data_IF_247000857645
#
_entry.id   IF_247000857645
#
_cell.length_a   1.000
_cell.length_b   1.000
_cell.length_c   1.000
_cell.angle_alpha   90.00
_cell.angle_beta   90.00
_cell.angle_gamma   90.00
#
_symmetry.space_group_name_H-M   'P 1'
#
loop_
_entity.id
_entity.type
_entity.pdbx_description
1 polymer ?
#
# COMPACT_ATOMS: atom_id res chain seq x y z
N UNK A 1 -20.90 5.38 -8.21
CA UNK A 1 -19.91 5.83 -7.96
C UNK A 1 -19.24 5.64 -6.96
N UNK A 2 -18.19 4.22 -7.04
CA UNK A 2 -17.61 4.13 -5.93
C UNK A 2 -17.53 5.04 -4.63
N UNK A 3 -17.69 5.03 -3.23
CA UNK A 3 -16.82 5.64 -2.52
C UNK A 3 -15.36 5.31 -2.05
N UNK A 4 -14.63 6.39 -1.26
CA UNK A 4 -13.64 6.31 -1.14
C UNK A 4 -13.22 4.73 -0.66
N UNK A 5 -11.84 4.15 -0.92
CA UNK A 5 -11.33 3.46 -0.24
C UNK A 5 -9.91 3.43 -0.04
N UNK A 6 -9.23 2.42 0.87
CA UNK A 6 -7.92 2.08 1.31
C UNK A 6 -7.59 1.45 0.40
N UNK A 7 -6.08 1.91 -0.54
CA UNK A 7 -5.34 0.76 -1.48
C UNK A 7 -4.36 0.03 -1.00
N UNK A 8 -4.01 -0.65 -0.81
CA UNK A 8 -2.54 -1.73 0.15
C UNK A 8 -2.04 -2.38 -1.17
N UNK A 9 -0.60 -1.38 -1.50
CA UNK A 9 0.36 -1.83 -2.28
C UNK A 9 1.28 -2.45 -1.85
N UNK A 10 2.65 -2.44 -2.77
CA UNK A 10 4.19 -2.96 -2.69
C UNK A 10 4.92 -2.41 -2.91
N UNK A 11 6.17 -2.12 -2.87
CA UNK A 11 7.43 -2.07 -3.92
C UNK A 11 7.61 -3.30 -4.53
N UNK A 12 6.45 -3.38 -5.62
CA UNK A 12 6.67 -4.49 -7.05
C UNK A 12 6.43 -4.07 -8.06
N UNK A 13 7.11 -4.42 -9.23
CA UNK A 13 6.62 -3.74 -10.58
C UNK A 13 7.28 -2.18 -10.53
N UNK A 14 6.91 -1.52 -11.56
CA UNK A 14 6.90 0.35 -10.96
C UNK A 14 5.62 0.88 -10.41
N UNK A 15 5.83 0.33 -9.03
CA UNK A 15 5.35 1.11 -8.02
C UNK A 15 5.02 3.04 -8.36
N UNK A 16 6.22 3.32 -8.85
CA UNK A 16 5.84 4.77 -8.98
C UNK A 16 4.97 5.42 -9.90
N UNK A 17 4.55 4.18 -10.91
CA UNK A 17 3.55 4.57 -11.82
C UNK A 17 2.23 4.51 -11.16
N UNK A 18 1.98 3.95 -10.79
CA UNK A 18 0.23 3.42 -9.71
C UNK A 18 0.12 4.64 -9.36
N UNK A 19 0.33 5.74 -8.79
CA UNK A 19 -0.64 7.10 -8.91
C UNK A 19 -0.48 7.16 -10.18
N UNK A 20 -0.21 7.96 -10.95
CA UNK A 20 0.08 8.15 -12.16
C UNK A 20 -1.61 7.99 -12.91
N UNK A 21 -0.91 6.26 -13.05
CA UNK A 21 -1.77 5.49 -14.10
C UNK A 21 -3.41 5.77 -13.38
N UNK A 22 -3.29 5.36 -12.64
CA UNK A 22 -4.78 6.08 -11.62
C UNK A 22 -5.19 7.46 -11.74
N UNK A 23 -4.79 8.24 -12.17
CA UNK A 23 -5.19 8.98 -11.97
C UNK A 23 -5.24 9.37 -13.16
N UNK A 24 -4.67 9.11 -14.45
CA UNK A 24 -5.02 9.78 -15.92
C UNK A 24 -6.08 8.32 -16.24
N UNK A 25 -6.23 7.67 -15.31
CA UNK A 25 -7.75 6.89 -15.46
C UNK A 25 -8.66 7.42 -14.89
N UNK A 26 -8.80 8.82 -14.23
CA UNK A 26 -9.75 9.42 -13.86
C UNK A 26 -10.19 8.81 -12.01
N UNK A 27 -9.55 7.99 -11.37
CA UNK A 27 -9.40 7.79 -10.43
C UNK A 27 -8.98 8.74 -9.32
N UNK A 28 -9.55 9.46 -8.49
CA UNK A 28 -9.01 10.48 -7.61
C UNK A 28 -8.62 9.60 -6.47
N UNK A 29 -6.52 9.80 -6.62
CA UNK A 29 -6.12 8.73 -5.62
C UNK A 29 -5.13 9.64 -4.74
N UNK A 30 -4.72 9.52 -3.48
CA UNK A 30 -4.01 10.28 -2.55
C UNK A 30 -2.93 9.11 -1.81
N UNK A 31 -1.43 9.36 -2.43
CA UNK A 31 -0.64 8.98 -1.84
C UNK A 31 0.17 9.20 -0.56
N UNK A 32 0.78 8.46 0.48
CA UNK A 32 1.48 8.66 1.43
C UNK A 32 2.38 8.47 1.27
N UNK A 33 3.89 9.44 1.30
CA UNK A 33 5.16 9.55 0.37
C UNK A 33 6.20 10.44 1.92
N UNK A 34 7.22 9.85 1.56
CA UNK A 34 8.35 10.32 2.66
C UNK A 34 8.97 11.26 1.71
N UNK A 35 8.91 12.64 2.84
CA UNK A 35 9.87 13.99 1.83
C UNK A 35 11.36 12.99 1.57
N UNK A 36 11.67 13.38 0.66
CA UNK A 36 12.83 13.26 0.35
C UNK A 36 14.14 14.19 0.81
N UNK A 37 15.49 13.45 1.13
CA UNK A 37 16.64 14.86 1.44
C UNK A 37 17.42 15.34 1.07
N UNK A 38 17.04 14.90 -0.68
CA UNK A 38 17.67 16.12 -1.91
C UNK A 38 16.22 16.73 -2.23
N UNK A 39 16.92 17.94 -2.13
CA UNK A 39 15.61 19.48 -3.09
C UNK A 39 14.94 18.62 -4.40
N UNK A 40 16.22 18.17 -5.24
CA UNK A 40 16.19 18.30 -6.70
C UNK A 40 15.30 17.05 -6.94
N UNK A 41 15.39 15.86 -5.48
CA UNK A 41 14.92 14.56 -5.62
C UNK A 41 13.57 14.71 -5.57
N UNK A 42 12.80 15.46 -4.14
CA UNK A 42 12.03 15.86 -3.83
C UNK A 42 11.21 16.56 -5.12
N UNK A 43 11.67 17.63 -5.61
CA UNK A 43 10.99 18.51 -6.88
C UNK A 43 10.72 16.76 -7.72
N UNK A 44 11.83 16.07 -8.39
CA UNK A 44 11.29 14.97 -9.70
C UNK A 44 10.47 14.11 -9.32
N UNK A 45 10.62 13.99 -7.86
CA UNK A 45 9.40 12.64 -6.92
C UNK A 45 8.27 13.54 -6.88
N UNK A 46 8.03 14.58 -6.56
CA UNK A 46 6.56 15.16 -6.86
C UNK A 46 6.15 15.70 -7.86
N UNK A 47 7.22 15.88 -8.71
CA UNK A 47 6.69 15.82 -10.57
C UNK A 47 6.23 14.58 -10.89
N UNK A 48 6.57 13.55 -11.05
CA UNK A 48 5.78 12.24 -11.33
C UNK A 48 4.71 12.05 -10.68
N UNK A 49 4.42 12.32 -8.85
CA UNK A 49 3.31 11.54 -7.98
C UNK A 49 2.19 12.64 -8.25
N UNK A 50 2.19 13.72 -9.02
CA UNK A 50 1.46 15.27 -8.93
C UNK A 50 0.67 15.07 -10.23
N UNK A 51 -0.01 14.24 -10.69
CA UNK A 51 -0.36 14.38 -11.83
C UNK A 51 -2.31 14.81 -11.51
N UNK A 52 -2.97 14.64 -12.68
CA UNK A 52 -4.34 14.74 -12.64
C UNK A 52 -5.23 13.87 -11.61
N UNK A 53 -5.78 13.94 -11.14
CA UNK A 53 -6.74 13.81 -10.10
C UNK A 53 -5.90 12.99 -8.75
N UNK A 54 -4.23 13.36 -8.45
CA UNK A 54 -3.78 12.64 -7.53
C UNK A 54 -3.50 13.55 -6.83
N UNK A 55 -2.82 13.49 -5.21
CA UNK A 55 -2.23 14.15 -4.36
C UNK A 55 -1.42 13.33 -3.71
N UNK A 56 -0.55 13.97 -2.69
CA UNK A 56 0.45 13.50 -2.00
C UNK A 56 0.28 14.13 -0.45
N UNK A 57 0.58 13.04 0.55
CA UNK A 57 0.21 13.42 1.29
C UNK A 57 1.87 13.33 2.08
N UNK A 58 2.68 14.25 2.95
CA UNK A 58 3.87 13.97 3.31
C UNK A 58 3.65 13.11 4.72
N UNK A 59 4.58 12.64 4.77
CA UNK A 59 4.73 11.35 6.19
C UNK A 59 5.01 11.94 7.56
N UNK A 60 3.95 11.90 8.37
CA UNK A 60 4.32 12.67 9.43
C UNK A 60 2.76 13.72 9.96
N UNK A 61 2.34 14.20 9.34
CA UNK A 61 1.06 14.91 9.04
C UNK A 61 0.34 14.45 8.79
N UNK A 62 0.02 13.09 8.73
CA UNK A 62 -0.76 12.13 7.69
C UNK A 62 -2.14 11.98 8.58
N UNK A 63 -2.58 11.86 9.53
CA UNK A 63 -3.74 11.75 10.08
C UNK A 63 -4.81 12.55 9.63
N UNK A 64 -4.64 13.70 10.38
CA UNK A 64 -5.14 14.74 9.33
C UNK A 64 -5.73 14.75 8.26
N UNK A 65 -4.99 14.85 7.42
CA UNK A 65 -4.51 15.23 6.20
C UNK A 65 -5.38 13.86 5.51
N UNK A 66 -5.26 12.37 5.79
CA UNK A 66 -5.78 11.35 5.49
C UNK A 66 -7.28 11.37 5.66
N UNK A 67 -8.01 11.81 6.42
CA UNK A 67 -9.47 11.91 6.58
C UNK A 67 -9.84 13.15 6.06
N UNK A 68 -9.09 13.79 5.68
CA UNK A 68 -9.65 15.56 4.89
C UNK A 68 -9.46 14.70 2.76
N UNK A 69 -8.72 13.95 3.14
CA UNK A 69 -8.65 13.19 1.45
C UNK A 69 -9.39 11.86 1.04
N UNK A 70 -10.03 11.36 2.46
CA UNK A 70 -11.04 10.83 2.35
C UNK A 70 -12.55 11.18 2.10
N UNK A 71 -12.47 12.40 3.23
CA UNK A 71 -13.96 12.71 3.25
C UNK A 71 -14.27 14.09 1.80
N UNK A 72 -12.94 14.17 1.04
CA UNK A 72 -13.51 14.41 -0.33
C UNK A 72 -13.51 13.48 -1.18
N UNK A 73 -13.70 11.88 -0.76
CA UNK A 73 -13.92 10.86 -2.28
C UNK A 73 -12.74 10.77 -2.69
N UNK A 74 -11.15 10.57 -2.18
CA UNK A 74 -9.93 10.05 -2.80
C UNK A 74 -9.87 8.68 -2.31
N UNK A 75 -9.67 7.65 -3.16
CA UNK A 75 -8.81 6.65 -3.20
C UNK A 75 -7.85 7.04 -1.99
N UNK A 76 -7.45 6.53 -0.81
CA UNK A 76 -5.81 6.59 -0.45
C UNK A 76 -5.15 5.48 -0.20
N UNK A 77 -3.88 5.39 -1.12
CA UNK A 77 -2.93 4.49 -1.23
C UNK A 77 -1.55 4.37 -0.30
N UNK A 78 -1.78 2.86 0.66
CA UNK A 78 -0.59 2.92 1.00
C UNK A 78 0.39 1.75 0.64
N UNK A 79 1.59 1.75 1.00
CA UNK A 79 2.92 1.16 0.40
C UNK A 79 2.88 0.43 1.78
N UNK A 80 2.62 -0.99 1.63
CA UNK A 80 2.16 -1.71 2.84
C UNK A 80 3.55 -3.23 3.25
N UNK A 81 4.25 -3.17 2.33
CA UNK A 81 5.15 -3.78 2.44
C UNK A 81 6.46 -3.89 3.09
N UNK A 82 6.43 -2.50 3.50
CA UNK A 82 8.24 -2.48 4.31
C UNK A 82 7.45 -2.78 5.92
N UNK A 83 8.92 -3.09 6.11
CA UNK A 83 8.87 -3.65 8.00
C UNK A 83 8.71 -2.61 8.97
N UNK A 84 7.79 -2.33 9.50
CA UNK A 84 7.13 -1.73 10.51
C UNK A 84 7.59 -1.69 11.78
N UNK A 85 8.81 -2.34 12.09
CA UNK A 85 9.00 -2.97 13.38
C UNK A 85 8.55 -2.94 14.51
N UNK A 86 8.32 -2.45 15.76
CA UNK A 86 7.56 -3.13 16.61
C UNK A 86 6.43 -2.02 16.81
N UNK A 87 6.06 -1.59 16.03
CA UNK A 87 4.53 -0.52 15.92
C UNK A 87 3.60 -1.53 14.74
N UNK A 88 3.88 -2.39 14.21
CA UNK A 88 3.33 -3.15 13.20
C UNK A 88 2.67 -4.40 13.84
N UNK A 89 1.95 -5.20 13.11
CA UNK A 89 1.37 -6.52 13.00
C UNK A 89 2.26 -7.80 13.04
N UNK A 90 2.48 -8.68 13.35
CA UNK A 90 3.38 -9.87 13.25
C UNK A 90 2.28 -10.66 12.35
N UNK A 91 2.77 -10.46 10.94
CA UNK A 91 2.35 -11.51 10.56
C UNK A 91 3.07 -12.04 9.34
N UNK A 92 2.91 -13.92 8.44
CA UNK A 92 3.61 -14.08 7.88
C UNK A 92 3.40 -13.73 6.13
N UNK A 93 4.84 -14.19 5.63
CA UNK A 93 5.26 -13.98 4.51
C UNK A 93 5.84 -14.84 4.38
N UNK A 94 6.11 -15.73 2.93
CA UNK A 94 6.46 -17.08 2.50
C UNK A 94 6.86 -17.89 4.49
N UNK A 95 5.73 -18.26 5.13
CA UNK A 95 5.97 -18.97 6.15
C UNK A 95 7.12 -18.20 7.52
N UNK A 96 7.23 -17.27 6.92
CA UNK A 96 7.99 -16.21 7.61
C UNK A 96 7.34 -14.98 8.62
N UNK A 97 8.10 -14.92 9.94
CA UNK A 97 7.32 -13.58 10.66
C UNK A 97 7.69 -12.43 10.23
N UNK A 98 7.08 -11.47 9.57
CA UNK A 98 7.08 -9.99 9.76
C UNK A 98 6.09 -9.41 10.08
N UNK A 99 7.10 -7.85 10.20
CA UNK A 99 5.83 -7.06 10.56
C UNK A 99 5.34 -6.03 10.06
N UNK A 100 4.30 -6.10 9.76
CA UNK A 100 3.19 -5.04 8.59
C UNK A 100 2.53 -4.52 9.56
N UNK A 101 2.95 -3.06 8.38
CA UNK A 101 1.97 -1.79 9.03
C UNK A 101 0.48 -1.57 9.05
N UNK A 102 0.29 -1.36 10.03
CA UNK A 102 -1.14 -1.61 10.63
C UNK A 102 -2.07 -0.53 10.58
N UNK A 103 -1.67 0.66 9.38
CA UNK A 103 -2.72 1.70 9.20
C UNK A 103 -3.45 1.63 8.24
N UNK A 104 -3.72 1.01 7.37
CA UNK A 104 -5.00 0.26 6.36
C UNK A 104 -5.91 -0.36 7.03
N UNK A 105 -5.46 -1.19 8.15
CA UNK A 105 -6.24 -1.80 8.47
C UNK A 105 -6.98 -1.08 9.78
N UNK A 106 -6.66 -0.18 10.58
CA UNK A 106 -6.83 0.93 11.43
C UNK A 106 -8.14 1.41 10.66
N UNK A 107 -7.64 2.00 9.44
CA UNK A 107 -8.59 2.90 8.63
C UNK A 107 -9.97 2.35 8.58
N UNK A 108 -9.80 0.90 7.74
CA UNK A 108 -10.62 -0.07 7.45
C UNK A 108 -11.80 -0.04 9.02
N UNK A 109 -11.00 -0.59 10.20
CA UNK A 109 -12.29 -0.73 10.83
C UNK A 109 -12.57 0.38 11.37
N UNK A 110 -11.52 1.59 12.08
CA UNK A 110 -12.62 3.07 12.32
C UNK A 110 -13.47 3.55 11.03
N UNK A 111 -13.21 3.21 9.89
CA UNK A 111 -14.24 4.76 9.16
C UNK A 111 -15.06 3.91 8.30
N UNK A 112 -14.90 2.00 8.66
CA UNK A 112 -15.75 1.43 7.74
C UNK A 112 -15.28 1.42 6.43
N UNK A 113 -14.00 2.11 5.87
CA UNK A 113 -13.80 1.82 4.37
C UNK A 113 -13.25 0.73 4.06
N UNK A 114 -13.92 0.44 2.39
CA UNK A 114 -13.46 -0.87 2.18
C UNK A 114 -11.60 -0.78 1.88
N UNK A 115 -10.88 -1.89 1.95
CA UNK A 115 -9.26 -2.13 1.43
C UNK A 115 -9.84 -2.79 -0.14
N UNK A 116 -8.72 -2.51 -1.09
CA UNK A 116 -8.84 -2.96 -1.95
C UNK A 116 -6.75 -3.28 -1.79
N UNK A 117 -6.52 -4.23 -1.85
CA UNK A 117 -5.33 -5.13 -2.79
C UNK A 117 -4.93 -4.48 -4.26
N UNK A 118 -3.84 -4.11 -4.70
CA UNK A 118 -3.76 -3.42 -5.49
C UNK A 118 -2.45 -3.89 -5.79
N UNK A 119 -1.74 -4.02 -7.09
CA UNK A 119 -0.50 -4.41 -7.48
C UNK A 119 -0.26 -3.69 -8.62
N UNK A 120 1.12 -3.39 -9.27
CA UNK A 120 1.63 -3.23 -10.90
C UNK A 120 2.74 -3.85 -11.04
N UNK A 121 2.31 -4.53 -12.57
CA UNK A 121 3.61 -5.53 -12.83
C UNK A 121 4.20 -5.13 -14.29
N UNK A 122 4.76 -4.92 -14.71
CA UNK A 122 5.41 -4.57 -15.95
C UNK A 122 5.40 -6.37 -16.88
N UNK A 123 4.49 -6.31 -18.07
CA UNK A 123 4.56 -7.43 -18.73
C UNK A 123 5.67 -7.54 -19.53
N UNK A 124 5.93 -8.89 -20.22
CA UNK A 124 6.96 -9.03 -21.24
C UNK A 124 6.88 -7.72 -22.38
N UNK A 125 6.04 -7.52 -22.95
CA UNK A 125 6.18 -6.67 -24.20
C UNK A 125 6.11 -5.14 -24.01
N UNK A 126 6.69 -4.90 -22.20
CA UNK A 126 6.37 -3.42 -21.71
C UNK A 126 5.77 -2.55 -21.36
N UNK A 127 4.40 -3.23 -21.40
CA UNK A 127 2.72 -2.43 -21.28
C UNK A 127 3.08 -2.99 -19.44
N UNK A 128 1.70 -2.35 -19.17
CA UNK A 128 1.97 -2.57 -17.30
C UNK A 128 0.15 -3.00 -17.41
N UNK A 129 0.54 -3.91 -16.37
CA UNK A 129 -0.74 -4.76 -15.64
C UNK A 129 -1.17 -4.67 -14.08
N UNK A 130 -2.38 -3.68 -14.25
CA UNK A 130 -3.00 -3.82 -12.22
C UNK A 130 -3.53 -4.93 -12.18
N UNK A 131 -3.23 -5.50 -11.15
CA UNK A 131 -4.26 -6.52 -10.34
C UNK A 131 -4.94 -5.73 -9.44
N UNK A 132 -6.43 -5.90 -9.22
CA UNK A 132 -6.74 -5.22 -8.18
C UNK A 132 -8.11 -6.11 -7.89
N UNK A 133 -8.35 -6.41 -5.97
CA UNK A 133 -8.81 -7.44 -5.40
C UNK A 133 -9.12 -6.83 -4.27
N UNK A 134 -10.80 -6.69 -4.23
CA UNK A 134 -11.33 -6.05 -3.05
C UNK A 134 -11.65 -7.20 -2.08
N UNK A 135 -11.00 -6.91 -0.66
CA UNK A 135 -10.84 -7.55 0.63
C UNK A 135 -12.11 -7.85 1.16
N UNK A 136 -12.34 -9.07 1.09
CA UNK A 136 -13.62 -9.49 1.63
C UNK A 136 -13.35 -10.41 2.92
N UNK A 137 -13.42 -9.77 4.25
CA UNK A 137 -12.93 -10.42 5.87
C UNK A 137 -14.57 -10.26 6.59
N UNK A 138 -14.99 -11.59 6.98
CA UNK A 138 -15.92 -11.33 7.90
C UNK A 138 -15.49 -11.27 9.60
N UNK A 139 -15.75 -10.20 10.31
CA UNK A 139 -15.19 -9.52 11.25
C UNK A 139 -16.15 -9.87 12.46
N UNK A 140 -17.43 -10.70 12.43
CA UNK A 140 -17.99 -11.39 12.95
C UNK A 140 -17.26 -12.11 14.45
N UNK A 141 -18.15 -11.39 15.44
CA UNK A 141 -17.08 -11.56 17.09
C UNK A 141 -15.57 -11.62 17.00
N UNK A 142 -15.11 -10.49 16.39
CA UNK A 142 -13.47 -10.54 16.35
C UNK A 142 -12.86 -9.39 17.28
N UNK A 143 -12.22 -9.25 17.53
CA UNK A 143 -11.26 -8.19 18.38
C UNK A 143 -10.56 -7.23 17.50
N UNK A 144 -10.11 -5.91 17.79
CA UNK A 144 -9.66 -5.23 16.85
C UNK A 144 -8.57 -5.50 16.35
N UNK A 145 -7.58 -6.16 17.11
CA UNK A 145 -5.86 -6.84 17.29
C UNK A 145 -6.31 -8.18 15.77
N UNK A 146 -7.64 -8.66 16.02
CA UNK A 146 -8.05 -9.81 14.73
C UNK A 146 -8.05 -9.26 13.94
N UNK A 147 -9.15 -8.48 13.62
CA UNK A 147 -8.89 -7.55 12.50
C UNK A 147 -7.75 -6.96 11.75
N UNK A 148 -7.32 -6.96 12.97
CA UNK A 148 -5.41 -5.88 12.01
C UNK A 148 -5.20 -7.10 11.19
N UNK A 149 -4.88 -8.26 12.60
CA UNK A 149 -4.09 -9.58 11.78
C UNK A 149 -4.80 -9.72 10.00
N UNK A 150 -5.77 -10.35 10.22
CA UNK A 150 -6.96 -11.26 9.16
C UNK A 150 -6.27 -9.96 8.19
N UNK A 151 -6.53 -8.64 7.99
CA UNK A 151 -6.47 -7.64 6.83
C UNK A 151 -5.09 -7.46 6.43
N UNK A 152 -4.03 -7.46 7.34
CA UNK A 152 -2.62 -7.95 6.92
C UNK A 152 -2.10 -8.99 6.24
N UNK A 153 -2.60 -10.54 7.01
CA UNK A 153 -2.33 -11.83 6.57
C UNK A 153 -2.86 -11.74 5.25
N UNK A 154 -4.09 -11.14 4.53
CA UNK A 154 -5.12 -11.32 3.08
C UNK A 154 -3.88 -10.46 2.86
N UNK A 155 -3.40 -9.23 3.17
CA UNK A 155 -2.39 -8.46 2.36
C UNK A 155 -1.33 -9.41 1.70
N UNK A 156 0.13 -9.76 3.25
CA UNK A 156 0.66 -10.38 2.56
C UNK A 156 0.58 -11.77 1.83
N UNK A 157 -0.76 -12.37 2.22
CA UNK A 157 -1.14 -14.16 1.19
C UNK A 157 -0.98 -13.04 -0.74
N UNK A 158 -1.80 -12.06 -0.66
CA UNK A 158 -1.88 -11.49 -2.32
C UNK A 158 -0.38 -10.72 -2.42
N UNK A 159 0.44 -10.44 -1.77
CA UNK A 159 1.83 -9.83 -1.87
C UNK A 159 2.67 -10.94 -2.31
N UNK A 160 2.47 -12.02 -1.63
CA UNK A 160 3.36 -13.36 -2.13
C UNK A 160 2.66 -14.01 -3.04
N UNK A 161 1.46 -14.49 -3.55
CA UNK A 161 1.20 -14.57 -5.09
C UNK A 161 1.56 -13.48 -6.13
N UNK A 162 1.45 -11.98 -5.45
CA UNK A 162 2.10 -11.59 -6.83
C UNK A 162 3.71 -11.40 -6.98
N UNK A 163 4.44 -11.93 -5.67
CA UNK A 163 5.84 -12.23 -6.24
C UNK A 163 6.39 -13.42 -6.57
N UNK A 164 5.62 -14.20 -6.20
CA UNK A 164 6.19 -15.54 -6.94
C UNK A 164 5.25 -15.50 -8.37
N UNK A 165 4.95 -15.29 -8.97
CA UNK A 165 4.48 -14.45 -10.09
C UNK A 165 5.71 -13.79 -11.44
N UNK A 166 5.93 -13.13 -10.21
CA UNK A 166 7.04 -11.64 -10.81
C UNK A 166 8.19 -11.34 -9.99
N UNK A 167 9.27 -12.60 -9.29
CA UNK A 167 10.28 -12.52 -8.32
C UNK A 167 11.04 -11.38 -8.86
N UNK A 168 11.26 -11.19 -10.04
CA UNK A 168 12.39 -10.54 -10.73
C UNK A 168 11.53 -8.71 -10.46
N UNK A 169 10.33 -8.55 -10.31
CA UNK A 169 10.23 -7.53 -9.96
C UNK A 169 9.98 -6.68 -8.53
N UNK A 170 10.38 -7.43 -7.78
CA UNK A 170 9.92 -7.14 -6.42
C UNK A 170 10.80 -6.41 -6.02
N UNK A 171 10.72 -5.31 -4.84
CA UNK A 171 12.46 -4.89 -4.40
C UNK A 171 12.58 -5.28 -3.11
N UNK A 172 13.64 -6.43 -3.55
CA UNK A 172 14.50 -7.44 -2.53
C UNK A 172 15.07 -6.55 -0.98
N UNK A 173 15.58 -5.38 -1.89
CA UNK A 173 16.78 -4.54 -1.20
C UNK A 173 16.30 -3.72 -0.09
N UNK A 174 14.93 -3.91 0.46
CA UNK A 174 14.50 -3.94 2.07
C UNK A 174 14.65 -4.85 2.79
N UNK A 175 14.84 -4.91 4.54
CA UNK A 175 14.93 -6.18 4.44
C UNK A 175 13.54 -6.11 5.80
N UNK A 176 12.59 -6.88 4.49
CA UNK A 176 11.27 -7.20 5.33
C UNK A 176 10.84 -8.00 6.61
N UNK A 177 11.86 -9.03 6.99
CA UNK A 177 12.23 -9.68 8.22
C UNK A 177 12.86 -9.52 8.92
N UNK A 178 13.19 -10.55 10.67
CA UNK A 178 14.14 -9.67 11.54
C UNK A 178 15.66 -9.72 11.03
N UNK A 179 16.47 -9.44 11.49
CA UNK A 179 17.55 -9.23 11.28
C UNK A 179 18.26 -10.12 10.80
N UNK A 180 18.21 -11.32 12.21
CA UNK A 180 18.39 -12.74 12.17
C UNK A 180 18.20 -13.60 10.58
N UNK A 181 17.37 -13.29 10.11
CA UNK A 181 16.94 -14.17 8.92
C UNK A 181 17.57 -13.81 7.80
N UNK A 182 18.76 -12.91 8.07
CA UNK A 182 19.88 -12.41 6.36
C UNK A 182 21.02 -12.58 7.34
N UNK A 183 21.24 -13.34 8.11
CA UNK A 183 23.05 -13.47 8.89
C UNK A 183 22.88 -15.36 8.47
#
# INVERSE_FOLDING_TARGET
ECGPSVIMTGHIGNWELFLPTLGYNNYRTSGVAQIQKSKSGEKFFNWIRSCKNTKIIPKGNSIKNINKVLNQKYHLVLVSDQNAGKKGSINNLFDMPTSTPKGAAILNIKNKIPIIISFITMNKDYTYSIFSKKLQIDFKNQSTDEKVFNINQAYNKALQEAIIKHPEQYFWFHKKWNKKNYE
#
